data_IF_628533084544
#
_entry.id   IF_628533084544
#
_cell.length_a   1.000
_cell.length_b   1.000
_cell.length_c   1.000
_cell.angle_alpha   90.00
_cell.angle_beta   90.00
_cell.angle_gamma   90.00
#
_symmetry.space_group_name_H-M   'P 1'
#
loop_
_entity.id
_entity.type
_entity.pdbx_description
1 polymer ?
#
# COMPACT_ATOMS: atom_id res chain seq x y z
N UNK A 1 13.22 -5.41 -12.56
CA UNK A 1 13.62 -4.68 -11.55
C UNK A 1 14.87 -5.18 -10.53
N UNK A 2 15.57 -6.53 -10.87
CA UNK A 2 16.47 -7.00 -10.91
C UNK A 2 18.01 -6.11 -10.74
N UNK A 3 17.74 -5.73 -11.89
CA UNK A 3 18.81 -5.14 -12.45
C UNK A 3 18.87 -3.41 -12.63
N UNK A 4 18.14 -3.12 -12.00
CA UNK A 4 17.76 -1.39 -11.78
C UNK A 4 18.84 -1.27 -10.53
N UNK A 5 19.42 0.06 -11.04
CA UNK A 5 20.60 1.05 -10.08
C UNK A 5 19.78 1.31 -8.78
N UNK A 6 18.72 1.34 -8.82
CA UNK A 6 17.72 1.44 -7.46
C UNK A 6 17.70 0.56 -6.61
N UNK A 7 18.25 -0.92 -6.86
CA UNK A 7 17.85 -2.01 -6.64
C UNK A 7 18.79 -2.15 -5.87
N UNK A 8 20.40 -1.33 -5.56
CA UNK A 8 21.36 -2.53 -5.64
C UNK A 8 21.64 -1.56 -4.22
N UNK A 9 22.27 -2.62 -3.15
CA UNK A 9 22.59 -2.04 -1.72
C UNK A 9 23.46 -0.91 -2.04
N UNK A 10 23.32 -0.02 -0.98
CA UNK A 10 23.90 1.49 -0.91
C UNK A 10 23.43 2.23 -1.90
N UNK A 11 22.55 2.06 -2.74
CA UNK A 11 22.04 3.17 -3.31
C UNK A 11 20.92 4.18 -2.89
N UNK A 12 20.61 3.99 -1.74
CA UNK A 12 19.71 4.74 -1.01
C UNK A 12 20.74 5.44 0.53
N UNK A 13 20.07 5.75 1.13
CA UNK A 13 21.25 6.39 2.61
C UNK A 13 21.80 5.04 3.20
N UNK A 14 23.04 5.39 3.23
CA UNK A 14 23.63 4.30 4.21
C UNK A 14 23.68 3.29 3.43
N UNK A 15 23.55 2.05 3.63
CA UNK A 15 23.73 0.63 3.17
C UNK A 15 22.28 0.06 2.59
N UNK A 16 21.20 1.15 2.30
CA UNK A 16 20.04 0.64 2.41
C UNK A 16 19.99 0.83 0.73
N UNK A 17 18.63 0.23 0.28
CA UNK A 17 18.86 0.41 -1.20
C UNK A 17 17.59 1.86 -1.52
N UNK A 18 17.46 2.63 -3.05
CA UNK A 18 16.84 3.78 -3.03
C UNK A 18 15.24 3.06 -3.81
N UNK A 19 15.38 1.88 -3.93
CA UNK A 19 13.99 0.77 -4.33
C UNK A 19 13.48 0.08 -3.08
N UNK A 20 12.14 0.95 -2.53
CA UNK A 20 11.76 -0.13 -1.43
C UNK A 20 11.00 -0.93 -1.78
N UNK A 21 10.67 -1.71 -1.22
CA UNK A 21 9.20 -2.93 -1.72
C UNK A 21 8.33 -1.95 -0.76
N UNK A 22 7.32 -2.59 -2.02
CA UNK A 22 5.90 -1.84 -1.61
C UNK A 22 4.79 -2.82 -1.93
N UNK A 23 3.91 -3.14 -1.36
CA UNK A 23 2.55 -3.99 -2.09
C UNK A 23 1.41 -2.96 -1.84
N UNK A 24 0.78 -3.06 -3.24
CA UNK A 24 -0.96 -2.54 -3.57
C UNK A 24 -1.53 -3.46 -3.19
N UNK A 25 -2.86 -2.67 -2.41
CA UNK A 25 -3.87 -3.86 -2.07
C UNK A 25 -4.97 -2.71 -2.15
N UNK A 26 -6.35 -3.34 -3.17
CA UNK A 26 -7.30 -2.79 -3.34
C UNK A 26 -8.36 -3.27 -1.73
N UNK A 27 -8.56 -2.02 -0.89
CA UNK A 27 -9.37 -2.61 0.00
C UNK A 27 -11.21 -2.15 -0.28
N UNK A 28 -11.87 -2.73 0.34
CA UNK A 28 -13.47 -2.51 0.46
C UNK A 28 -13.75 -2.31 1.63
N UNK A 29 -14.15 -1.34 2.33
CA UNK A 29 -14.69 -0.81 3.79
C UNK A 29 -15.62 -1.78 4.27
N UNK A 30 -15.76 -2.12 5.57
CA UNK A 30 -16.89 -3.06 5.88
C UNK A 30 -18.11 -2.39 5.81
N UNK A 31 -18.37 -1.45 5.49
CA UNK A 31 -19.69 -0.55 5.66
C UNK A 31 -20.19 -0.04 4.61
N UNK A 32 -19.42 -0.35 3.66
CA UNK A 32 -19.64 0.01 1.81
C UNK A 32 -18.49 -0.50 1.03
N UNK A 33 -18.98 -1.62 0.41
CA UNK A 33 -18.27 -2.76 -0.45
C UNK A 33 -18.35 -2.23 -1.88
N UNK A 34 -18.91 -0.63 -2.24
CA UNK A 34 -19.36 -0.26 -3.71
C UNK A 34 -17.80 0.72 -3.71
N UNK A 35 -17.15 1.13 -2.70
CA UNK A 35 -15.96 1.81 -2.93
C UNK A 35 -14.88 1.41 -2.82
N UNK A 36 -14.19 1.03 -3.56
CA UNK A 36 -12.50 0.76 -3.77
C UNK A 36 -11.65 1.94 -3.32
N UNK A 37 -10.65 1.46 -2.50
CA UNK A 37 -9.52 2.35 -1.84
C UNK A 37 -8.38 1.59 -2.04
N UNK A 38 -7.12 2.26 -2.64
CA UNK A 38 -5.74 1.64 -2.65
C UNK A 38 -4.86 1.96 -1.57
N UNK A 39 -4.59 0.62 -0.73
CA UNK A 39 -3.66 0.92 0.26
C UNK A 39 -2.72 0.27 0.15
N UNK A 40 -1.45 1.34 0.29
CA UNK A 40 0.45 1.16 -0.39
C UNK A 40 0.95 0.80 0.36
N UNK A 41 1.29 -0.55 0.97
CA UNK A 41 2.23 -0.93 2.14
C UNK A 41 3.74 -1.18 1.93
N UNK A 42 4.24 0.06 2.74
CA UNK A 42 5.41 -0.39 3.02
C UNK A 42 5.92 -1.65 3.48
N UNK A 43 7.35 -1.83 3.32
CA UNK A 43 7.72 -3.32 3.54
C UNK A 43 7.90 -3.32 4.94
N UNK A 44 8.14 -2.26 5.70
CA UNK A 44 7.88 -3.14 7.65
C UNK A 44 6.59 -3.42 7.94
N UNK A 45 5.83 -3.33 6.93
CA UNK A 45 4.03 -3.54 7.11
C UNK A 45 4.00 -5.53 6.19
N UNK A 46 4.45 -5.60 5.36
CA UNK A 46 4.88 -6.46 4.26
C UNK A 46 5.49 -7.28 5.48
N UNK A 47 6.63 -7.05 5.82
CA UNK A 47 7.56 -8.45 6.42
C UNK A 47 7.79 -7.60 7.87
N UNK A 48 8.07 -8.40 8.57
CA UNK A 48 8.38 -8.79 10.17
C UNK A 48 7.74 -9.68 11.01
N UNK A 49 7.81 -9.75 12.06
CA UNK A 49 7.50 -10.92 13.11
C UNK A 49 6.07 -10.08 13.63
N UNK A 50 5.40 -11.53 14.01
CA UNK A 50 3.69 -11.12 14.44
C UNK A 50 4.16 -10.77 15.86
N UNK A 51 2.79 -9.85 16.33
CA UNK A 51 3.07 -9.31 18.31
C UNK A 51 1.91 -9.10 18.25
N UNK A 52 1.68 -9.97 19.66
CA UNK A 52 0.50 -10.12 20.21
C UNK A 52 -0.97 -10.52 19.13
N UNK A 53 -1.24 -11.57 18.93
CA UNK A 53 -1.45 -12.04 17.75
C UNK A 53 -2.01 -10.90 16.42
N UNK A 54 -0.99 -10.09 15.86
CA UNK A 54 -1.22 -9.20 14.70
C UNK A 54 -0.74 -9.53 14.13
N UNK A 55 -0.47 -9.55 13.04
CA UNK A 55 0.34 -10.37 11.89
C UNK A 55 0.92 -8.90 10.76
N UNK A 56 2.03 -9.18 10.69
CA UNK A 56 3.08 -8.16 9.16
C UNK A 56 1.54 -8.89 7.99
N UNK A 57 1.41 -8.16 6.63
CA UNK A 57 0.78 -9.08 5.59
C UNK A 57 1.38 -10.22 5.38
N UNK A 58 2.53 -10.62 5.77
CA UNK A 58 2.87 -11.84 4.58
C UNK A 58 3.20 -12.98 5.88
N UNK A 59 2.91 -12.86 7.19
CA UNK A 59 2.50 -13.51 8.01
C UNK A 59 0.75 -13.67 8.07
N UNK A 60 -0.08 -12.64 7.69
CA UNK A 60 -1.41 -12.85 7.75
C UNK A 60 -1.77 -13.31 6.64
N UNK A 61 -1.46 -13.44 5.24
CA UNK A 61 -1.48 -14.08 4.15
C UNK A 61 -1.29 -15.08 4.39
N UNK A 62 -0.22 -16.15 4.71
CA UNK A 62 0.19 -17.52 4.81
C UNK A 62 -0.61 -18.11 6.52
N UNK A 63 -1.29 -17.19 7.19
CA UNK A 63 -2.61 -17.56 8.01
C UNK A 63 -3.24 -17.80 7.57
N UNK A 64 -3.83 -17.23 6.77
CA UNK A 64 -5.51 -17.08 6.35
C UNK A 64 -4.99 -18.82 4.94
N UNK A 65 -3.87 -18.72 4.00
CA UNK A 65 -3.44 -19.86 3.60
C UNK A 65 -3.56 -20.78 4.03
N UNK A 66 -3.37 -21.20 5.28
CA UNK A 66 -3.21 -22.54 5.98
C UNK A 66 -4.45 -22.90 6.43
N UNK A 67 -5.61 -21.81 6.45
CA UNK A 67 -7.06 -22.25 7.11
C UNK A 67 -7.81 -22.04 6.15
N UNK A 68 -7.49 -22.46 4.50
CA UNK A 68 -7.80 -22.46 2.80
C UNK A 68 -9.05 -21.35 2.81
N UNK A 69 -8.77 -20.44 3.70
CA UNK A 69 -9.36 -18.91 3.32
C UNK A 69 -8.89 -17.60 2.70
N UNK A 70 -9.55 -17.46 1.50
CA UNK A 70 -9.00 -16.11 0.70
C UNK A 70 -9.47 -15.05 1.54
N UNK A 71 -8.23 -14.02 0.94
CA UNK A 71 -8.30 -13.06 1.51
C UNK A 71 -10.00 -11.90 1.80
N UNK A 72 -10.33 -12.51 1.14
CA UNK A 72 -11.54 -11.21 0.21
C UNK A 72 -12.78 -12.09 0.97
N UNK A 73 -13.10 -13.21 1.43
CA UNK A 73 -13.65 -13.90 2.49
C UNK A 73 -13.65 -13.87 3.57
N UNK A 74 -12.64 -12.62 4.28
CA UNK A 74 -12.87 -12.59 5.81
C UNK A 74 -12.40 -10.84 5.62
N UNK A 75 -13.34 -10.11 6.87
CA UNK A 75 -13.37 -8.85 7.38
C UNK A 75 -11.99 -8.97 7.68
N UNK A 76 -11.55 -8.13 7.55
CA UNK A 76 -9.86 -7.85 8.15
C UNK A 76 -9.58 -6.31 8.62
N UNK A 77 -9.45 -6.49 10.00
CA UNK A 77 -9.02 -5.50 11.36
C UNK A 77 -7.73 -5.08 11.17
N UNK A 78 -7.45 -3.81 10.81
CA UNK A 78 -6.08 -2.86 10.26
C UNK A 78 -5.71 -2.34 11.71
N UNK A 79 -4.34 -1.95 12.05
CA UNK A 79 -3.49 -1.58 13.31
C UNK A 79 -2.92 -0.81 12.72
N UNK A 80 -2.41 0.32 13.35
CA UNK A 80 -1.07 0.71 13.69
C UNK A 80 -0.04 0.46 14.64
N UNK A 81 1.18 0.20 14.81
CA UNK A 81 1.91 -0.20 15.65
C UNK A 81 2.19 1.35 16.14
N UNK A 82 2.01 1.62 17.09
CA UNK A 82 2.47 2.85 17.98
C UNK A 82 3.30 2.92 18.74
N UNK A 83 4.44 1.74 18.75
CA UNK A 83 5.68 1.52 18.95
C UNK A 83 6.62 2.20 17.91
N UNK A 84 6.34 1.81 16.66
CA UNK A 84 6.86 1.89 15.36
C UNK A 84 7.66 3.04 15.12
N UNK A 85 8.25 4.11 15.06
CA UNK A 85 8.88 5.58 14.59
C UNK A 85 8.60 5.70 13.14
N UNK A 86 8.04 5.24 12.22
CA UNK A 86 7.68 4.68 11.10
C UNK A 86 6.01 4.07 10.75
N UNK A 87 5.24 4.49 9.83
CA UNK A 87 3.74 4.03 9.46
C UNK A 87 4.22 2.12 9.30
N UNK A 88 3.48 1.51 10.41
CA UNK A 88 3.68 -0.06 9.89
C UNK A 88 2.09 -0.50 10.24
N UNK A 89 1.92 -1.06 9.65
CA UNK A 89 0.23 -1.97 9.65
C UNK A 89 0.41 -3.36 10.16
N UNK A 90 -0.54 -3.61 10.85
CA UNK A 90 -0.72 -4.91 11.21
C UNK A 90 -2.28 -5.53 10.95
N UNK A 91 -2.40 -6.78 10.37
CA UNK A 91 -3.70 -7.07 10.12
C UNK A 91 -3.87 -8.16 11.29
N UNK A 92 -5.36 -8.36 11.45
CA UNK A 92 -5.95 -9.47 12.14
C UNK A 92 -7.26 -9.59 11.38
N UNK A 93 -7.69 -11.07 11.36
CA UNK A 93 -9.02 -11.53 11.06
C UNK A 93 -10.27 -11.21 11.92
N UNK A 94 -11.23 -10.54 11.61
CA UNK A 94 -12.33 -9.81 12.74
C UNK A 94 -13.35 -11.36 12.54
N UNK A 95 -14.04 -11.65 11.26
CA UNK A 95 -15.19 -12.49 11.07
C UNK A 95 -14.82 -12.79 9.36
N UNK A 96 -15.63 -13.83 8.89
CA UNK A 96 -15.70 -14.57 7.95
C UNK A 96 -17.32 -13.06 8.00
N UNK A 97 -17.25 -13.18 5.99
CA UNK A 97 -18.24 -12.42 5.58
C UNK A 97 -19.03 -13.23 5.29
N UNK A 98 -20.98 -12.63 5.49
CA UNK A 98 -21.58 -13.19 5.27
C UNK A 98 -21.95 -13.88 3.10
N UNK A 99 -23.13 -14.39 2.97
CA UNK A 99 -22.71 -14.68 1.97
C UNK A 99 -23.94 -13.64 0.97
N UNK A 100 -24.18 -12.47 1.39
CA UNK A 100 -24.58 -11.59 0.26
C UNK A 100 -23.23 -10.07 0.21
N UNK A 101 -22.52 -10.29 1.87
CA UNK A 101 -20.91 -9.44 1.80
C UNK A 101 -20.19 -10.31 0.80
N UNK A 102 -20.24 -11.63 0.71
CA UNK A 102 -19.33 -12.78 -0.19
C UNK A 102 -19.64 -12.45 -1.57
N UNK A 103 -20.87 -12.12 -2.18
CA UNK A 103 -21.35 -11.64 -3.32
C UNK A 103 -20.86 -10.59 -3.95
N UNK A 104 -21.61 -9.57 -2.93
CA UNK A 104 -21.09 -7.66 -3.37
C UNK A 104 -19.29 -7.85 -3.57
N UNK A 105 -18.68 -8.29 -2.28
CA UNK A 105 -17.06 -8.45 -2.60
C UNK A 105 -16.66 -9.10 -3.79
N UNK A 106 -17.27 -10.22 -3.70
CA UNK A 106 -16.98 -11.02 -5.37
C UNK A 106 -17.46 -10.26 -6.68
N UNK A 107 -17.99 -9.45 -6.92
CA UNK A 107 -18.73 -9.07 -7.94
C UNK A 107 -17.47 -7.52 -8.26
N UNK A 108 -16.98 -7.40 -6.86
CA UNK A 108 -16.01 -6.28 -7.15
C UNK A 108 -14.60 -6.74 -7.61
N UNK A 109 -14.05 -7.78 -7.65
CA UNK A 109 -13.10 -8.23 -7.43
C UNK A 109 -11.83 -7.89 -9.19
N UNK A 110 -13.49 -7.90 -10.68
CA UNK A 110 -12.84 -7.66 -11.62
C UNK A 110 -13.45 -6.09 -12.19
N UNK A 111 -13.80 -5.56 -10.69
CA UNK A 111 -14.09 -4.10 -11.15
C UNK A 111 -13.23 -3.70 -11.48
N UNK A 112 -13.50 -2.03 -12.24
CA UNK A 112 -12.16 -1.17 -12.99
C UNK A 112 -11.40 -0.28 -12.10
N UNK A 113 -12.14 0.09 -10.80
CA UNK A 113 -11.42 0.27 -9.49
C UNK A 113 -10.60 -0.57 -8.96
N UNK A 114 -11.01 -1.40 -8.58
CA UNK A 114 -10.21 -2.37 -8.09
C UNK A 114 -9.20 -2.52 -8.80
N UNK A 115 -9.18 -3.06 -10.26
CA UNK A 115 -7.84 -3.07 -11.12
C UNK A 115 -7.12 -2.02 -11.61
N UNK A 116 -7.42 -0.91 -11.48
CA UNK A 116 -6.72 0.27 -11.05
C UNK A 116 -6.20 0.35 -10.08
N UNK A 117 -6.31 0.29 -8.81
CA UNK A 117 -5.92 -0.08 -7.61
C UNK A 117 -4.68 -0.70 -7.12
N UNK A 118 -4.67 -2.08 -8.14
CA UNK A 118 -3.88 -3.01 -8.04
C UNK A 118 -2.56 -2.99 -8.78
N UNK A 119 -3.12 -2.24 -10.11
CA UNK A 119 -1.96 -2.25 -11.16
C UNK A 119 -1.30 -1.11 -11.53
N UNK A 120 -0.09 -1.04 -11.11
CA UNK A 120 1.36 0.23 -11.66
C UNK A 120 0.78 0.41 -13.21
N UNK A 121 0.53 1.69 -12.96
CA UNK A 121 0.59 2.24 -14.09
C UNK A 121 1.75 2.99 -14.43
N UNK A 122 2.18 2.59 -15.49
CA UNK A 122 3.46 3.49 -16.08
C UNK A 122 3.66 4.52 -17.05
N UNK A 123 3.00 5.45 -16.03
CA UNK A 123 3.17 6.38 -17.21
C UNK A 123 4.85 6.67 -17.39
N UNK A 124 5.15 6.69 -19.17
CA UNK A 124 6.30 6.62 -19.64
C UNK A 124 6.74 8.50 -19.12
N UNK A 125 7.84 8.91 -18.28
CA UNK A 125 8.50 10.30 -18.39
C UNK A 125 8.80 10.85 -19.29
N UNK A 126 7.43 11.21 -19.54
CA UNK A 126 7.25 12.41 -20.84
C UNK A 126 7.88 13.59 -20.15
N UNK A 127 8.98 13.66 -20.96
CA UNK A 127 9.82 15.36 -20.18
C UNK A 127 8.77 16.10 -20.16
N UNK A 128 8.21 16.14 -19.53
CA UNK A 128 7.54 17.65 -19.58
C UNK A 128 8.47 17.82 -18.01
N UNK A 129 9.36 19.43 -18.97
CA UNK A 129 10.06 20.61 -18.12
C UNK A 129 8.97 21.44 -17.71
N UNK A 130 8.56 20.28 -16.33
CA UNK A 130 8.19 21.72 -15.44
C UNK A 130 9.36 21.39 -14.23
N UNK A 131 9.65 22.65 -14.27
CA UNK A 131 10.55 23.18 -12.92
C UNK A 131 9.84 23.12 -12.05
N UNK A 132 10.08 22.83 -10.94
CA UNK A 132 9.16 23.39 -10.02
C UNK A 132 9.50 24.45 -9.43
N UNK A 133 10.38 25.09 -9.90
CA UNK A 133 10.77 26.83 -9.30
C UNK A 133 11.25 27.76 -10.79
N UNK A 134 9.18 28.12 -11.07
CA UNK A 134 9.36 29.15 -11.85
C UNK A 134 9.56 30.09 -11.44
N UNK A 135 10.52 31.30 -12.03
CA UNK A 135 11.11 31.87 -11.18
C UNK A 135 9.96 33.39 -10.99
N UNK A 136 9.58 33.23 -9.93
CA UNK A 136 8.31 34.80 -9.29
C UNK A 136 9.73 35.71 -9.67
N UNK A 137 10.07 36.49 -10.75
CA UNK A 137 10.29 37.75 -10.94
C UNK A 137 9.13 38.68 -10.67
N UNK A 138 9.93 39.75 -9.64
CA UNK A 138 9.19 40.36 -9.14
C UNK A 138 9.87 41.00 -7.54
N UNK A 139 10.87 41.35 -6.97
CA UNK A 139 10.76 41.56 -5.37
C UNK A 139 11.56 43.02 -6.04
N UNK A 140 11.06 44.12 -6.21
CA UNK A 140 11.58 45.18 -6.17
C UNK A 140 11.80 45.82 -5.21
N UNK A 141 12.88 46.36 -4.80
CA UNK A 141 13.77 46.35 -3.43
C UNK A 141 13.49 48.33 -3.33
N UNK A 142 12.41 48.88 -2.75
CA UNK A 142 12.25 50.00 -2.48
C UNK A 142 13.86 50.58 -1.71
N UNK A 143 14.78 51.34 -1.70
CA UNK A 143 15.56 51.82 -1.37
C UNK A 143 14.38 52.89 -0.54
N UNK A 144 14.92 53.26 0.80
CA UNK A 144 15.17 54.75 1.57
C UNK A 144 16.20 55.24 2.51
#
# INVERSE_FOLDING_TARGET
CMDCKHNIRGSGYGSSRACRFSQRLAILPEEDFGTVYQLRLPATSIFGEARDGNLPMQAYARFLKERDTPAMAVITQMYFDDDSPTPKLFFKPKRPLTEDELREAGDMINHADTIRAITLEFTPFENSKISPFAETDGFQSTKI
#
